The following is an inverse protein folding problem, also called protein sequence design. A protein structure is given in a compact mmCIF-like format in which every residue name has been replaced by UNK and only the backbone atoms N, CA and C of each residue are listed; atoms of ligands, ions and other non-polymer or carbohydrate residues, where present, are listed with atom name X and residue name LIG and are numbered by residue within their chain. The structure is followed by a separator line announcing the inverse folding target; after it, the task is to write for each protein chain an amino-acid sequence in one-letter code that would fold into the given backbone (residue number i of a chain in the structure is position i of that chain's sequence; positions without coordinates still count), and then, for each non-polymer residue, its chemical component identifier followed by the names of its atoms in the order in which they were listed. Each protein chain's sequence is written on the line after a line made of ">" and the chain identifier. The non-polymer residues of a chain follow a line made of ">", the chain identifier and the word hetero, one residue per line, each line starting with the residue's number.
data_IF_598093519621
#
_entry.id   IF_598093519621
#
_cell.length_a   1.000
_cell.length_b   1.000
_cell.length_c   1.000
_cell.angle_alpha   90.00
_cell.angle_beta   90.00
_cell.angle_gamma   90.00
#
_symmetry.space_group_name_H-M   'P 1'
#
loop_
_entity.id
_entity.type
_entity.pdbx_description
1 polymer ?
#
# COMPACT_ATOMS: atom_id res chain seq x y z
N UNK A 1 -13.98 -16.18 -33.16
CA UNK A 1 -13.47 -14.36 -32.71
C UNK A 1 -12.73 -14.57 -31.51
N UNK A 2 -11.14 -14.60 -31.76
CA UNK A 2 -10.33 -14.71 -30.13
C UNK A 2 -10.41 -13.36 -29.78
N UNK A 3 -11.41 -13.37 -28.58
CA UNK A 3 -11.38 -12.37 -27.37
C UNK A 3 -9.74 -12.46 -26.82
N UNK A 4 -8.93 -11.90 -27.26
CA UNK A 4 -7.40 -11.26 -26.08
C UNK A 4 -7.87 -10.65 -25.07
N UNK A 5 -7.39 -11.31 -24.02
CA UNK A 5 -7.57 -11.07 -22.78
C UNK A 5 -6.56 -9.68 -22.59
N UNK A 6 -7.66 -8.58 -21.80
CA UNK A 6 -6.82 -7.12 -21.86
C UNK A 6 -5.61 -7.47 -20.50
N UNK A 7 -4.64 -6.07 -21.63
CA UNK A 7 -3.25 -6.51 -20.86
C UNK A 7 -3.41 -6.46 -19.34
N UNK A 8 -2.82 -7.02 -18.92
CA UNK A 8 -2.60 -6.94 -17.45
C UNK A 8 -2.32 -5.36 -16.83
N UNK A 9 -3.07 -5.00 -16.04
CA UNK A 9 -2.90 -3.81 -15.17
C UNK A 9 -2.50 -3.39 -14.12
N UNK A 10 -1.25 -3.16 -13.25
CA UNK A 10 -0.77 -3.31 -12.24
C UNK A 10 -0.90 -1.93 -11.09
N UNK A 11 -1.93 -1.50 -11.75
CA UNK A 11 -2.33 -0.30 -11.16
C UNK A 11 -3.87 -0.27 -11.87
N UNK A 12 -4.79 0.09 -10.41
CA UNK A 12 -6.24 0.12 -10.45
C UNK A 12 -6.84 1.26 -9.47
N UNK A 13 -7.78 1.94 -10.22
CA UNK A 13 -8.30 3.45 -9.45
C UNK A 13 -9.84 2.54 -9.30
N UNK A 14 -10.72 2.44 -8.12
CA UNK A 14 -11.92 2.26 -7.89
C UNK A 14 -12.54 3.25 -6.48
N UNK A 15 -13.82 3.94 -7.40
CA UNK A 15 -14.20 3.45 -8.65
C UNK A 15 -13.47 3.60 -10.06
N UNK A 16 -13.20 3.59 -11.13
CA UNK A 16 -12.28 3.48 -12.07
C UNK A 16 -12.57 4.53 -13.13
N UNK A 17 -13.85 5.36 -13.33
CA UNK A 17 -14.29 6.78 -13.47
C UNK A 17 -14.02 7.97 -12.50
N UNK A 18 -13.43 7.64 -11.58
CA UNK A 18 -12.98 8.79 -10.53
C UNK A 18 -11.75 8.72 -9.96
N UNK A 19 -10.62 8.10 -11.34
CA UNK A 19 -9.56 8.58 -11.02
C UNK A 19 -8.99 10.25 -10.53
N UNK A 20 -9.70 11.24 -11.36
CA UNK A 20 -8.88 12.54 -11.38
C UNK A 20 -9.50 13.04 -9.89
N UNK A 21 -10.86 12.81 -9.54
CA UNK A 21 -11.47 13.35 -8.57
C UNK A 21 -10.64 12.51 -7.31
N UNK A 22 -10.16 11.43 -7.38
CA UNK A 22 -9.76 11.05 -5.92
C UNK A 22 -8.27 11.27 -5.63
N UNK A 23 -6.99 11.65 -6.90
CA UNK A 23 -5.93 12.53 -7.24
C UNK A 23 -5.91 13.53 -6.75
N UNK A 24 -7.21 14.70 -6.69
CA UNK A 24 -7.59 15.58 -6.42
C UNK A 24 -8.06 16.14 -4.99
N UNK A 25 -8.62 15.05 -4.36
CA UNK A 25 -8.45 15.18 -2.52
C UNK A 25 -7.12 15.40 -2.24
N UNK A 26 -7.44 16.47 -1.14
CA UNK A 26 -6.40 16.81 0.33
C UNK A 26 -6.33 15.79 1.12
N UNK A 27 -4.96 15.30 1.21
CA UNK A 27 -4.68 14.80 2.18
C UNK A 27 -4.39 15.54 3.74
N UNK A 28 -5.27 14.84 4.68
CA UNK A 28 -5.12 15.83 6.27
C UNK A 28 -4.28 14.91 7.12
N UNK A 29 -4.13 13.26 7.03
CA UNK A 29 -2.89 12.58 6.89
C UNK A 29 -2.79 11.20 6.38
N UNK A 30 -1.90 10.30 6.58
CA UNK A 30 -1.81 8.93 6.04
C UNK A 30 -1.89 7.87 7.37
N UNK A 31 -2.29 6.97 7.14
CA UNK A 31 -2.15 5.87 8.05
C UNK A 31 -1.69 4.72 7.59
N UNK A 32 -0.43 4.32 8.26
CA UNK A 32 -0.20 2.62 7.79
C UNK A 32 -0.71 2.10 8.58
N UNK A 33 -1.69 0.68 8.20
CA UNK A 33 -2.33 -0.34 9.02
C UNK A 33 -2.19 -1.57 8.76
N UNK A 34 -2.30 -2.77 9.49
CA UNK A 34 -2.31 -3.76 9.65
C UNK A 34 -3.61 -4.15 9.70
N UNK A 35 -3.93 -4.91 8.74
CA UNK A 35 -5.32 -5.81 8.78
C UNK A 35 -4.94 -6.91 9.69
N UNK A 36 -6.07 -7.92 10.14
CA UNK A 36 -6.29 -9.47 10.78
C UNK A 36 -4.96 -9.87 10.36
N UNK A 37 -4.78 -11.02 11.33
CA UNK A 37 -3.35 -11.57 10.65
C UNK A 37 -4.08 -12.72 9.38
N UNK A 38 -2.79 -13.07 8.98
CA UNK A 38 -3.00 -13.90 7.57
C UNK A 38 -2.64 -15.38 8.34
N UNK A 39 -3.13 -16.41 7.65
CA UNK A 39 -2.98 -17.43 7.49
C UNK A 39 -1.47 -18.35 7.73
N UNK A 40 -0.80 -17.47 6.90
CA UNK A 40 0.86 -17.93 6.41
C UNK A 40 1.55 -16.77 7.88
N UNK A 41 0.99 -16.35 8.50
CA UNK A 41 1.70 -15.14 9.36
C UNK A 41 1.46 -14.32 8.95
N UNK A 42 2.09 -13.08 9.74
CA UNK A 42 2.14 -11.49 9.70
C UNK A 42 0.84 -10.58 9.90
N UNK A 43 0.76 -9.53 9.09
CA UNK A 43 -0.19 -8.98 8.62
C UNK A 43 -0.32 -8.33 7.66
N UNK A 44 -1.58 -8.08 7.03
CA UNK A 44 -1.56 -7.59 5.68
C UNK A 44 -1.55 -6.10 5.88
N UNK A 45 -0.63 -5.08 5.71
CA UNK A 45 -0.29 -3.56 5.34
C UNK A 45 -0.73 -2.57 4.32
N UNK A 46 -1.30 -1.73 4.19
CA UNK A 46 -1.22 -1.04 3.38
C UNK A 46 -1.61 0.82 3.96
N UNK A 47 -2.29 1.28 3.25
CA UNK A 47 -2.26 3.26 3.09
C UNK A 47 -3.70 3.26 3.17
N UNK A 48 -4.42 3.84 4.38
CA UNK A 48 -5.69 4.84 4.29
C UNK A 48 -5.02 6.23 4.68
N UNK A 49 -5.25 7.00 3.28
CA UNK A 49 -5.50 8.75 3.49
C UNK A 49 -6.65 9.25 3.90
N UNK A 50 -6.21 9.71 4.87
CA UNK A 50 -7.47 10.59 5.54
C UNK A 50 -7.92 11.80 4.61
N UNK A 51 -8.81 12.01 3.84
CA UNK A 51 -9.15 12.65 2.81
C UNK A 51 -10.49 13.74 3.05
N UNK A 52 -11.16 13.28 4.24
CA UNK A 52 -12.28 14.14 4.97
C UNK A 52 -13.08 13.69 6.14
N UNK A 53 -14.10 14.17 6.85
CA UNK A 53 -14.30 13.28 7.93
C UNK A 53 -14.72 12.32 8.33
N UNK A 54 -15.21 11.73 6.97
CA UNK A 54 -15.77 10.11 7.22
C UNK A 54 -15.23 9.13 5.66
N UNK A 55 -14.55 9.82 5.10
CA UNK A 55 -13.61 9.35 3.89
C UNK A 55 -12.32 8.94 3.92
N UNK A 56 -12.05 7.58 3.26
CA UNK A 56 -10.33 7.66 3.31
C UNK A 56 -9.90 7.11 1.76
N UNK A 57 -8.96 7.57 0.93
CA UNK A 57 -8.37 6.49 0.22
C UNK A 57 -7.07 5.26 0.58
N UNK A 58 -7.89 4.48 0.23
CA UNK A 58 -7.34 3.29 0.53
C UNK A 58 -5.95 3.02 -0.45
N UNK A 59 -4.81 3.03 -0.67
CA UNK A 59 -3.97 2.20 -1.25
C UNK A 59 -3.00 1.12 -0.80
N UNK A 60 -3.35 -0.06 -1.78
CA UNK A 60 -2.82 -1.59 -1.41
C UNK A 60 -2.36 -2.07 -2.67
N UNK A 61 -1.58 -3.09 -2.14
CA UNK A 61 -0.49 -3.70 -3.33
C UNK A 61 -1.22 -5.01 -2.54
N UNK A 62 -1.75 -6.13 -3.69
CA UNK A 62 -2.38 -7.27 -3.37
C UNK A 62 -1.41 -7.97 -4.40
N UNK A 63 -1.06 -9.67 -4.28
CA UNK A 63 -0.91 -10.24 -5.41
C UNK A 63 -2.01 -10.97 -6.37
N UNK A 64 -1.43 -10.67 -7.76
CA UNK A 64 -2.60 -11.29 -8.49
C UNK A 64 -3.16 -12.39 -8.66
N UNK A 65 -2.34 -13.09 -8.20
CA UNK A 65 -2.73 -14.94 -8.13
C UNK A 65 -2.40 -15.45 -9.67
N UNK A 66 -2.60 -14.72 -10.89
CA UNK A 66 -3.04 -14.90 -12.46
C UNK A 66 -2.09 -14.65 -12.90
N UNK A 67 -1.15 -13.68 -12.87
CA UNK A 67 0.19 -13.43 -13.68
C UNK A 67 1.49 -13.56 -13.00
N UNK A 68 2.13 -14.67 -13.64
CA UNK A 68 2.83 -15.24 -12.75
C UNK A 68 4.09 -14.09 -12.52
N UNK A 69 5.06 -14.37 -11.54
CA UNK A 69 5.89 -13.58 -11.23
C UNK A 69 7.48 -13.92 -12.49
N UNK A 70 7.96 -12.54 -12.65
CA UNK A 70 9.34 -13.00 -13.62
C UNK A 70 10.81 -13.12 -12.68
N UNK A 71 10.32 -12.68 -11.44
CA UNK A 71 11.87 -12.99 -10.25
C UNK A 71 11.51 -13.63 -9.35
N UNK A 72 10.28 -14.62 -9.23
CA UNK A 72 10.12 -14.98 -7.67
C UNK A 72 9.28 -16.25 -8.10
N UNK A 73 10.19 -17.31 -8.33
CA UNK A 73 9.24 -18.45 -8.29
C UNK A 73 8.16 -19.05 -7.61
N UNK A 74 7.13 -19.31 -8.66
CA UNK A 74 5.82 -19.64 -7.82
C UNK A 74 5.13 -18.06 -7.59
N UNK A 75 5.63 -16.72 -7.54
CA UNK A 75 5.00 -16.27 -6.75
C UNK A 75 4.04 -15.28 -8.64
N UNK A 76 3.73 -13.78 -7.92
CA UNK A 76 2.78 -13.36 -8.65
C UNK A 76 3.29 -11.93 -8.77
N UNK A 77 2.75 -11.35 -10.20
CA UNK A 77 2.78 -9.61 -10.12
C UNK A 77 1.61 -9.29 -8.81
N UNK A 78 1.92 -7.85 -8.12
CA UNK A 78 1.06 -7.14 -7.54
C UNK A 78 0.54 -6.48 -8.40
N UNK A 79 -1.04 -5.96 -7.80
CA UNK A 79 -1.82 -4.90 -8.59
C UNK A 79 -2.19 -3.97 -7.03
N UNK A 80 -1.91 -2.93 -7.71
CA UNK A 80 -1.72 -1.91 -6.65
C UNK A 80 -3.22 -1.35 -7.03
N UNK A 81 -3.97 -1.04 -5.73
CA UNK A 81 -5.44 -0.53 -6.05
C UNK A 81 -5.77 0.85 -5.19
N UNK A 82 -5.84 1.68 -5.77
CA UNK A 82 -6.42 2.81 -5.03
C UNK A 82 -8.02 3.39 -5.01
N UNK A 83 -8.45 2.86 -3.96
CA UNK A 83 -9.67 3.05 -3.44
C UNK A 83 -10.51 4.30 -2.67
N UNK A 84 -11.14 4.91 -3.16
CA UNK A 84 -12.26 6.13 -2.71
C UNK A 84 -13.04 5.14 -1.89
N UNK A 85 -13.26 5.11 -0.44
CA UNK A 85 -14.20 4.57 0.99
C UNK A 85 -15.07 5.26 1.52
N UNK A 86 -16.00 5.17 1.32
CA UNK A 86 -17.06 5.94 2.39
C UNK A 86 -17.06 5.97 3.70
N UNK A 87 -15.91 5.42 4.88
CA UNK A 87 -15.54 5.58 5.89
C UNK A 87 -13.97 5.57 5.93
N UNK A 88 -13.18 5.63 7.26
CA UNK A 88 -12.18 5.33 7.99
C UNK A 88 -11.68 4.32 7.99
N UNK A 89 -10.91 4.18 8.83
CA UNK A 89 -9.88 2.59 8.90
C UNK A 89 -10.85 1.96 9.61
N UNK A 90 -10.84 0.52 9.24
CA UNK A 90 -12.04 -0.42 8.70
C UNK A 90 -11.75 -1.27 10.60
N UNK A 91 -12.68 -2.23 11.34
CA UNK A 91 -12.83 -2.40 12.43
C UNK A 91 -12.15 -3.38 12.67
N UNK A 92 -11.60 -4.38 11.49
CA UNK A 92 -10.90 -5.51 11.57
C UNK A 92 -9.15 -5.21 11.61
N UNK A 93 -9.22 -3.86 11.47
CA UNK A 93 -7.70 -3.12 11.68
C UNK A 93 -6.72 -3.24 13.03
N UNK A 94 -5.58 -4.23 12.85
CA UNK A 94 -5.31 -4.33 14.24
C UNK A 94 -4.25 -3.30 14.31
N UNK A 95 -3.34 -2.88 13.90
CA UNK A 95 -2.62 -1.51 14.52
C UNK A 95 -2.76 -0.82 13.30
N UNK A 96 -2.68 0.81 13.71
CA UNK A 96 -2.32 1.79 12.96
C UNK A 96 -1.52 2.99 13.27
N UNK A 97 -0.99 3.09 12.18
CA UNK A 97 0.19 4.17 12.81
C UNK A 97 0.03 5.40 12.04
N UNK A 98 -0.06 6.62 12.63
CA UNK A 98 -0.49 7.80 11.43
C UNK A 98 1.36 8.51 11.30
N UNK A 99 1.24 9.18 9.86
CA UNK A 99 1.99 9.62 9.25
C UNK A 99 1.33 11.24 9.05
N UNK A 100 2.37 12.50 9.25
CA UNK A 100 1.86 13.24 8.87
C UNK A 100 2.58 13.86 7.61
N UNK A 101 1.38 14.72 6.85
CA UNK A 101 2.64 15.64 5.93
C UNK A 101 2.22 16.41 5.61
N UNK A 102 2.86 16.96 4.43
CA UNK A 102 3.12 18.54 3.94
C UNK A 102 1.82 18.95 4.19
N UNK A 103 1.69 20.32 4.36
CA UNK A 103 0.21 21.06 4.19
C UNK A 103 -0.04 21.60 2.85
N UNK A 104 -0.76 20.93 2.45
CA UNK A 104 -1.46 21.05 1.34
C UNK A 104 -1.61 20.26 0.38
N UNK A 105 -0.52 19.56 0.89
CA UNK A 105 -0.43 18.15 -0.42
C UNK A 105 -1.97 17.26 -0.50
N UNK A 106 -1.75 16.64 -1.88
CA UNK A 106 -2.82 16.06 -2.08
C UNK A 106 -2.44 14.49 -2.53
N UNK A 107 -3.59 13.90 -3.02
CA UNK A 107 -3.38 12.42 -3.36
C UNK A 107 -2.65 11.80 -4.13
N UNK A 108 -2.18 12.91 -4.78
CA UNK A 108 -2.11 12.97 -6.32
C UNK A 108 -0.14 12.81 -5.76
N UNK A 109 0.16 13.44 -5.03
CA UNK A 109 1.45 14.03 -4.73
C UNK A 109 2.43 12.67 -3.86
N UNK A 110 1.34 11.95 -3.29
CA UNK A 110 1.72 10.55 -2.82
C UNK A 110 1.59 9.58 -4.05
N UNK A 111 0.78 9.13 -4.55
CA UNK A 111 0.09 8.29 -5.93
C UNK A 111 1.44 8.72 -6.47
N UNK A 112 1.58 9.80 -7.07
CA UNK A 112 2.59 10.10 -8.19
C UNK A 112 4.34 9.35 -7.43
N UNK A 113 4.77 9.84 -6.14
CA UNK A 113 6.14 9.50 -5.37
C UNK A 113 6.31 8.10 -5.95
N UNK A 114 4.82 6.93 -6.03
CA UNK A 114 5.06 5.56 -6.01
C UNK A 114 4.79 5.37 -7.61
N UNK A 115 4.01 6.12 -8.50
CA UNK A 115 3.96 5.63 -9.63
C UNK A 115 4.97 6.00 -10.77
N UNK A 116 5.87 7.29 -10.87
CA UNK A 116 6.64 7.79 -11.53
C UNK A 116 8.13 6.74 -11.04
N UNK A 117 7.99 6.55 -10.25
CA UNK A 117 8.92 5.38 -9.63
C UNK A 117 8.90 4.26 -9.93
N UNK A 118 7.83 3.77 -10.91
CA UNK A 118 6.99 2.29 -11.17
C UNK A 118 6.74 1.59 -9.79
N UNK A 119 7.05 1.81 -8.57
CA UNK A 119 7.12 0.80 -7.44
C UNK A 119 6.06 0.03 -7.71
N UNK A 120 4.76 0.53 -7.93
CA UNK A 120 3.58 -0.66 -8.25
C UNK A 120 3.89 -1.68 -9.39
N UNK A 121 5.08 -1.66 -9.47
CA UNK A 121 5.62 -2.83 -10.19
C UNK A 121 6.57 -3.55 -9.40
N UNK A 122 5.76 -4.70 -8.74
CA UNK A 122 5.79 -5.53 -7.74
C UNK A 122 5.63 -6.86 -7.99
N UNK A 123 6.52 -7.40 -7.38
CA UNK A 123 6.15 -9.07 -7.14
C UNK A 123 6.27 -9.43 -5.81
N UNK A 124 5.47 -10.35 -5.52
CA UNK A 124 5.33 -11.17 -4.64
C UNK A 124 5.59 -12.60 -4.29
N UNK A 125 5.85 -12.95 -3.42
CA UNK A 125 6.71 -14.57 -3.34
C UNK A 125 5.03 -15.53 -3.45
N UNK A 126 5.76 -16.89 -3.92
CA UNK A 126 4.32 -18.40 -3.74
C UNK A 126 3.54 -17.93 -3.49
N UNK A 127 3.40 -17.36 -1.58
CA UNK A 127 2.52 -17.65 -0.76
C UNK A 127 2.08 -16.52 -0.66
N UNK A 128 1.92 -14.87 -1.36
CA UNK A 128 1.63 -13.81 -1.47
C UNK A 128 1.88 -13.10 -0.88
N UNK A 129 3.16 -13.38 0.14
CA UNK A 129 3.69 -12.18 1.00
C UNK A 129 4.90 -11.39 0.57
N UNK A 130 4.78 -10.37 0.83
CA UNK A 130 5.74 -9.02 0.33
C UNK A 130 5.07 -7.54 0.91
N UNK A 131 4.22 -7.59 0.95
CA UNK A 131 3.24 -6.37 1.04
C UNK A 131 3.75 -5.43 2.36
N UNK A 132 4.16 -6.20 3.73
CA UNK A 132 5.52 -5.68 4.46
C UNK A 132 6.37 -4.81 4.05
N UNK A 133 7.06 -5.28 3.30
CA UNK A 133 8.46 -4.65 2.66
C UNK A 133 8.14 -3.75 2.10
N UNK A 134 6.88 -4.07 0.84
CA UNK A 134 6.28 -3.11 -0.18
C UNK A 134 6.15 -1.66 0.97
N UNK A 135 5.15 -1.85 1.89
CA UNK A 135 5.18 -0.72 2.90
C UNK A 135 6.24 0.09 3.46
N UNK A 136 6.62 -0.72 3.90
CA UNK A 136 7.97 0.08 5.15
C UNK A 136 9.19 0.91 3.83
N UNK A 137 9.13 -0.10 2.31
CA UNK A 137 9.91 1.13 1.67
C UNK A 137 8.94 2.26 0.78
N UNK A 138 7.61 2.48 1.14
CA UNK A 138 6.98 3.33 0.31
C UNK A 138 7.10 4.86 1.59
N UNK A 139 7.46 4.17 2.79
CA UNK A 139 7.49 5.35 3.87
C UNK A 139 8.72 5.35 3.51
N UNK A 140 10.05 5.17 3.25
CA UNK A 140 11.20 5.42 3.52
C UNK A 140 10.92 6.32 2.09
N UNK A 141 10.68 5.97 0.63
CA UNK A 141 10.43 7.09 -0.12
C UNK A 141 9.65 8.27 0.19
N UNK A 142 8.33 7.92 0.39
CA UNK A 142 8.00 9.08 0.74
C UNK A 142 8.77 9.92 1.76
N UNK A 143 8.83 9.50 2.87
CA UNK A 143 10.28 10.68 3.74
C UNK A 143 10.83 11.14 2.87
N UNK A 144 11.73 10.24 1.67
CA UNK A 144 13.32 11.16 1.12
C UNK A 144 12.53 12.18 0.70
N UNK A 145 11.26 12.44 -0.51
CA UNK A 145 11.15 13.22 -1.43
C UNK A 145 10.23 14.21 -0.01
N UNK A 146 10.47 14.36 1.23
CA UNK A 146 10.16 14.75 1.96
C UNK A 146 8.78 15.02 2.28
N UNK A 147 7.47 14.48 1.93
CA UNK A 147 6.05 14.74 1.95
C UNK A 147 6.11 14.17 3.45
N UNK A 148 6.26 12.98 3.75
CA UNK A 148 6.34 12.97 5.84
C UNK A 148 7.13 13.60 5.98
N UNK A 149 6.78 14.09 7.28
CA UNK A 149 6.98 15.16 7.87
C UNK A 149 7.49 15.08 9.31
N UNK A 150 7.30 14.03 10.19
CA UNK A 150 7.73 13.47 11.41
C UNK A 150 8.64 12.40 11.42
N UNK A 151 10.10 12.43 11.68
CA UNK A 151 10.76 11.70 11.52
C UNK A 151 10.44 10.67 13.12
N UNK A 152 9.61 10.92 14.42
CA UNK A 152 9.30 10.21 15.24
C UNK A 152 8.38 9.21 14.61
N UNK A 153 7.37 9.50 14.08
CA UNK A 153 6.35 9.13 13.41
C UNK A 153 6.60 7.80 12.40
N UNK A 154 7.56 8.10 11.62
CA UNK A 154 7.75 7.41 10.16
C UNK A 154 8.62 6.43 10.59
N UNK A 155 9.80 6.37 11.69
CA UNK A 155 9.99 5.67 12.83
C UNK A 155 9.72 4.51 13.83
N UNK A 156 8.82 5.26 14.52
CA UNK A 156 7.29 4.18 14.89
C UNK A 156 6.87 3.18 13.93
N UNK A 157 6.64 3.66 12.68
CA UNK A 157 5.47 3.14 11.65
C UNK A 157 6.44 1.55 11.40
N UNK A 158 7.78 2.16 10.92
CA UNK A 158 8.50 1.24 10.28
C UNK A 158 8.81 -0.10 11.29
N UNK A 159 9.03 0.43 12.39
CA UNK A 159 9.33 -0.62 13.77
C UNK A 159 8.06 -1.50 13.99
N UNK A 160 6.51 -0.54 13.88
CA UNK A 160 5.49 -1.27 13.96
C UNK A 160 5.21 -2.45 13.08
N UNK A 161 5.97 -2.40 11.54
CA UNK A 161 5.67 -2.95 10.05
C UNK A 161 6.46 -4.48 10.40
N UNK A 162 7.26 -4.68 11.33
CA UNK A 162 7.91 -5.80 11.96
C UNK A 162 7.53 -6.59 12.99
N UNK A 163 6.20 -5.94 13.14
CA UNK A 163 5.79 -7.16 14.56
C UNK A 163 4.37 -7.61 13.58
N UNK A 164 4.39 -8.47 13.96
CA UNK A 164 2.48 -9.10 13.82
C UNK A 164 2.10 -8.70 14.96
N UNK A 165 0.66 -8.95 14.53
CA UNK A 165 -0.66 -8.21 15.51
C UNK A 165 -1.84 -9.24 15.89
N UNK A 166 -2.37 -9.53 16.88
CA UNK A 166 -2.51 -8.22 17.87
C UNK A 166 -1.04 -9.58 19.17
N UNK A 167 -0.79 -10.12 18.65
CA UNK A 167 0.19 -10.71 20.06
C UNK A 167 1.41 -9.94 19.92
N UNK A 168 1.71 -9.17 19.25
CA UNK A 168 2.95 -8.39 18.97
C UNK A 168 4.26 -9.01 18.97
N UNK A 169 4.37 -9.95 18.59
CA UNK A 169 5.39 -10.56 18.40
C UNK A 169 6.50 -10.76 16.79
N UNK A 170 7.40 -10.52 16.99
CA UNK A 170 8.61 -10.28 15.78
C UNK A 170 8.32 -10.96 14.69
N UNK A 171 7.90 -10.85 13.26
CA UNK A 171 7.72 -11.63 12.35
C UNK A 171 8.74 -11.08 10.91
N UNK A 172 9.61 -12.17 10.51
CA UNK A 172 10.35 -11.46 9.69
C UNK A 172 9.74 -10.66 8.19
N UNK A 173 10.82 -10.09 7.73
CA UNK A 173 10.41 -9.23 6.65
C UNK A 173 10.47 -9.80 5.70
N UNK A 174 9.21 -10.71 4.97
CA UNK A 174 9.56 -10.89 3.52
C UNK A 174 9.50 -10.49 2.63
N UNK A 175 10.45 -10.28 1.90
CA UNK A 175 11.11 -9.13 1.06
C UNK A 175 10.34 -10.04 -0.54
N UNK A 176 9.36 -8.81 -1.04
CA UNK A 176 8.71 -9.46 -2.64
C UNK A 176 10.06 -8.06 -3.34
N UNK A 177 9.47 -8.49 -4.68
CA UNK A 177 10.52 -7.51 -5.54
C UNK A 177 9.87 -6.48 -6.95
N UNK A 178 10.68 -6.29 -7.26
CA UNK A 178 10.40 -4.78 -8.42
C UNK A 178 10.66 -5.50 -9.49
N UNK A 179 9.82 -5.66 -10.79
CA UNK A 179 10.31 -5.40 -12.13
C UNK A 179 9.88 -4.12 -13.40
N UNK A 180 10.80 -4.13 -14.13
CA UNK A 180 10.94 -3.35 -14.43
C UNK A 180 9.61 -2.47 -15.45
#
# INVERSE_FOLDING_TARGET
>A
MNIQAPPFQSLQYVPAGEKEVILDLPILWVNAVAHGRLPQGGNHWCFYIRVGDDSTVCVDITPSYSVPSIVKPGGSKGIMIISLLPHLIPDYATKSMRLDVRPGSRVRDFVNLIVDQKRHQYEFNSEGQGCRFWVDHQIAHVRDAGLFMDEAQIREARNAILIQYPDEVQYPLVVGEYYP
#
